data_IF_766486452051
#
_entry.id   IF_766486452051
#
_cell.length_a   1.000
_cell.length_b   1.000
_cell.length_c   1.000
_cell.angle_alpha   90.00
_cell.angle_beta   90.00
_cell.angle_gamma   90.00
#
_symmetry.space_group_name_H-M   'P 1'
#
loop_
_entity.id
_entity.type
_entity.pdbx_description
1 polymer ?
#
# COMPACT_ATOMS: atom_id res chain seq x y z
N UNK A 1 20.30 36.20 -8.83
CA UNK A 1 18.87 35.47 -8.97
C UNK A 1 18.76 34.21 -8.11
N UNK A 2 18.32 33.65 -6.72
CA UNK A 2 18.52 32.33 -6.52
C UNK A 2 17.28 32.10 -6.91
N UNK A 3 17.03 30.61 -7.61
CA UNK A 3 16.27 30.13 -8.14
C UNK A 3 15.56 29.07 -7.00
N UNK A 4 14.70 29.49 -6.98
CA UNK A 4 13.41 28.89 -5.71
C UNK A 4 13.31 27.62 -6.28
N UNK A 5 13.60 26.72 -5.71
CA UNK A 5 13.49 25.04 -6.19
C UNK A 5 12.05 24.80 -6.53
N UNK A 6 12.02 23.84 -6.57
CA UNK A 6 10.37 23.58 -7.05
C UNK A 6 10.35 22.26 -5.56
N UNK A 7 8.74 22.18 -5.53
CA UNK A 7 8.35 21.00 -4.47
C UNK A 7 8.05 19.15 -4.64
N UNK A 8 8.71 18.52 -4.24
CA UNK A 8 8.32 17.02 -4.19
C UNK A 8 7.07 16.80 -3.48
N UNK A 9 5.83 16.54 -4.56
CA UNK A 9 4.53 15.90 -4.05
C UNK A 9 4.64 14.63 -4.15
N UNK A 10 4.22 13.65 -2.86
CA UNK A 10 4.11 12.49 -2.81
C UNK A 10 2.59 12.31 -2.69
N UNK A 11 1.76 12.06 -4.10
CA UNK A 11 0.56 11.72 -4.12
C UNK A 11 0.29 10.35 -4.14
N UNK A 12 -0.73 9.96 -2.88
CA UNK A 12 -1.12 8.67 -2.99
C UNK A 12 -2.55 8.76 -3.91
N UNK A 13 -2.51 7.90 -5.10
CA UNK A 13 -3.46 7.21 -5.91
C UNK A 13 -4.27 6.09 -5.75
N UNK A 14 -4.23 5.33 -4.61
CA UNK A 14 -5.03 4.44 -3.84
C UNK A 14 -4.95 3.06 -4.66
N UNK A 15 -5.39 2.00 -4.96
CA UNK A 15 -5.20 0.66 -4.59
C UNK A 15 -5.71 -0.07 -6.05
N UNK A 16 -5.68 0.68 -7.12
CA UNK A 16 -6.41 0.18 -8.18
C UNK A 16 -7.45 0.94 -9.31
N UNK A 17 -8.28 0.99 -8.36
CA UNK A 17 -9.81 1.71 -9.23
C UNK A 17 -8.82 3.68 -9.29
N UNK A 18 -8.77 4.09 -9.82
CA UNK A 18 -8.57 5.47 -10.49
C UNK A 18 -9.50 6.54 -10.10
N UNK A 19 -10.60 6.00 -9.19
CA UNK A 19 -11.79 7.10 -8.40
C UNK A 19 -11.06 7.55 -6.75
N UNK A 20 -10.58 6.07 -6.31
CA UNK A 20 -9.37 6.15 -5.30
C UNK A 20 -9.11 7.27 -4.62
N UNK A 21 -8.12 7.69 -6.10
CA UNK A 21 -7.91 9.28 -5.65
C UNK A 21 -8.37 10.57 -5.11
N UNK A 22 -7.76 11.08 -4.13
CA UNK A 22 -8.77 11.94 -3.81
C UNK A 22 -8.26 13.36 -4.57
N UNK A 23 -9.94 14.04 -4.49
CA UNK A 23 -9.88 15.23 -5.38
C UNK A 23 -8.54 16.13 -4.81
N UNK A 24 -7.74 16.46 -4.25
CA UNK A 24 -6.65 16.82 -3.75
C UNK A 24 -5.39 16.39 -4.72
N UNK A 25 -5.40 15.30 -4.55
CA UNK A 25 -4.67 14.26 -5.39
C UNK A 25 -4.36 14.59 -6.98
N UNK A 26 -5.68 14.53 -7.08
CA UNK A 26 -5.87 14.31 -8.91
C UNK A 26 -6.06 15.86 -9.35
N UNK A 27 -6.58 16.82 -8.67
CA UNK A 27 -6.13 18.56 -8.98
C UNK A 27 -4.49 18.31 -9.25
N UNK A 28 -3.73 17.97 -8.05
CA UNK A 28 -2.34 18.38 -8.53
C UNK A 28 -1.90 17.56 -9.73
N UNK A 29 -2.01 16.18 -9.91
CA UNK A 29 -1.28 15.16 -10.84
C UNK A 29 -1.55 15.89 -12.02
N UNK A 30 -2.71 16.83 -12.37
CA UNK A 30 -3.25 17.42 -13.87
C UNK A 30 -2.29 18.10 -13.53
N UNK A 31 -1.61 19.39 -12.68
CA UNK A 31 -1.17 20.60 -12.68
C UNK A 31 0.32 19.87 -12.96
N UNK A 32 0.62 19.23 -12.81
CA UNK A 32 2.13 18.98 -11.99
C UNK A 32 2.88 18.40 -13.73
N UNK A 33 3.80 19.83 -13.74
CA UNK A 33 5.05 19.54 -15.08
C UNK A 33 5.79 18.12 -15.08
N UNK A 34 5.79 17.52 -14.17
CA UNK A 34 6.77 16.18 -14.00
C UNK A 34 5.83 15.30 -13.16
N UNK A 35 5.29 14.33 -13.72
CA UNK A 35 5.02 13.12 -12.69
C UNK A 35 5.62 11.97 -12.61
N UNK A 36 6.42 11.61 -11.90
CA UNK A 36 7.31 10.46 -11.46
C UNK A 36 6.43 9.02 -10.83
N UNK A 37 7.07 7.74 -11.06
CA UNK A 37 6.41 6.89 -10.73
C UNK A 37 7.13 5.83 -10.64
N UNK A 38 7.06 4.43 -9.54
CA UNK A 38 7.93 3.52 -10.04
C UNK A 38 7.19 2.40 -11.04
N UNK A 39 8.39 2.30 -12.02
CA UNK A 39 8.81 1.14 -13.33
C UNK A 39 7.92 -0.29 -12.48
N UNK A 40 7.71 -0.60 -13.18
CA UNK A 40 6.95 -2.28 -12.95
C UNK A 40 7.90 -3.23 -13.14
N UNK A 41 7.80 -4.66 -12.85
CA UNK A 41 8.94 -5.68 -13.01
C UNK A 41 8.54 -5.59 -14.54
N UNK A 42 10.54 -5.79 -14.89
CA UNK A 42 10.68 -6.18 -16.35
C UNK A 42 10.34 -4.98 -16.89
N UNK A 43 10.70 -3.80 -16.47
CA UNK A 43 10.51 -2.57 -17.43
C UNK A 43 9.19 -1.76 -17.90
N UNK A 44 8.07 -2.58 -17.37
CA UNK A 44 6.58 -2.69 -17.77
C UNK A 44 6.07 -1.18 -17.04
N UNK A 45 4.77 -0.79 -17.41
CA UNK A 45 4.11 0.10 -16.47
C UNK A 45 3.75 -0.37 -15.10
N UNK A 46 4.41 0.67 -14.04
CA UNK A 46 3.75 0.05 -13.39
C UNK A 46 2.71 0.49 -12.65
N UNK A 47 1.67 0.09 -11.45
CA UNK A 47 0.92 -0.07 -10.78
C UNK A 47 0.26 1.51 -11.03
N UNK A 48 1.30 2.35 -10.60
CA UNK A 48 0.99 3.80 -10.13
C UNK A 48 0.48 4.25 -11.80
N UNK A 49 1.52 4.08 -12.49
CA UNK A 49 1.58 4.49 -13.58
C UNK A 49 0.09 3.73 -14.40
N UNK A 50 -0.36 2.93 -14.76
CA UNK A 50 -1.44 2.61 -14.73
C UNK A 50 -2.88 3.41 -13.99
N UNK A 51 -2.77 3.53 -12.88
CA UNK A 51 -3.50 4.26 -12.29
C UNK A 51 -3.80 5.80 -12.85
N UNK A 52 -2.80 6.13 -12.80
CA UNK A 52 -2.80 7.68 -13.15
C UNK A 52 -2.94 8.19 -14.97
N UNK A 53 -2.51 7.37 -15.10
CA UNK A 53 -2.26 7.40 -16.71
C UNK A 53 -3.55 8.11 -17.51
N UNK A 54 -5.05 8.11 -17.40
CA UNK A 54 -5.80 8.75 -18.04
C UNK A 54 -5.95 10.23 -16.94
N UNK A 55 -5.49 10.82 -16.50
CA UNK A 55 -5.55 12.05 -15.71
C UNK A 55 -4.43 13.01 -15.62
N UNK A 56 -3.31 12.62 -16.59
CA UNK A 56 -1.96 12.78 -16.48
C UNK A 56 -2.02 13.91 -17.86
N UNK A 57 -1.55 15.43 -17.71
CA UNK A 57 -1.84 16.16 -19.30
C UNK A 57 -0.83 15.58 -20.01
N UNK A 58 -0.80 16.08 -21.57
CA UNK A 58 0.08 15.29 -22.55
C UNK A 58 1.09 15.99 -22.35
N UNK A 59 1.20 17.38 -22.10
CA UNK A 59 2.54 18.30 -21.88
C UNK A 59 2.67 17.63 -20.27
N UNK A 60 3.01 16.92 -19.74
CA UNK A 60 3.40 16.49 -18.14
C UNK A 60 4.45 15.40 -18.95
N UNK A 61 5.76 15.81 -18.21
CA UNK A 61 7.11 14.73 -18.31
C UNK A 61 6.63 13.57 -17.51
N UNK A 62 6.54 12.59 -18.25
CA UNK A 62 6.59 10.84 -17.08
C UNK A 62 7.53 10.46 -16.70
N UNK A 63 8.03 10.54 -16.06
CA UNK A 63 9.14 10.00 -15.17
C UNK A 63 8.84 8.44 -14.29
N UNK A 64 9.67 7.45 -15.49
CA UNK A 64 9.44 6.49 -14.63
C UNK A 64 10.85 5.93 -14.22
N UNK A 65 10.86 5.77 -12.75
CA UNK A 65 11.50 5.84 -11.80
C UNK A 65 12.14 4.04 -11.06
N UNK A 66 13.34 3.40 -11.48
CA UNK A 66 13.20 2.22 -11.02
C UNK A 66 13.50 2.15 -9.50
N UNK A 67 13.06 1.37 -9.03
CA UNK A 67 12.70 0.43 -7.30
C UNK A 67 12.92 -0.82 -7.48
N UNK A 68 14.22 -1.44 -7.51
CA UNK A 68 14.37 -3.10 -7.69
C UNK A 68 13.86 -3.55 -6.67
N UNK A 69 12.85 -4.61 -6.50
CA UNK A 69 13.23 -5.77 -5.62
C UNK A 69 13.23 -6.48 -5.27
N UNK A 70 14.39 -6.40 -4.31
CA UNK A 70 15.66 -6.71 -4.11
C UNK A 70 15.55 -6.89 -2.58
N UNK A 71 16.33 -7.64 -1.55
CA UNK A 71 16.66 -7.51 -0.24
C UNK A 71 17.79 -6.90 0.01
N UNK A 72 19.01 -6.63 -1.28
CA UNK A 72 20.71 -5.97 -1.14
C UNK A 72 20.35 -4.36 -0.70
N UNK A 73 20.68 -4.48 0.34
CA UNK A 73 20.59 -2.79 1.04
C UNK A 73 21.23 -2.19 0.29
N UNK A 74 22.86 -2.78 -0.21
CA UNK A 74 23.25 -1.31 -1.16
C UNK A 74 22.48 -1.23 -2.67
N UNK A 75 22.27 -2.31 -2.94
CA UNK A 75 21.29 -1.95 -4.64
C UNK A 75 20.10 -1.25 -4.26
N UNK A 76 19.20 -1.20 -2.97
CA UNK A 76 18.52 -0.37 -2.79
C UNK A 76 18.75 1.02 -2.79
N UNK A 77 19.81 0.99 -1.98
CA UNK A 77 20.19 2.80 -1.52
C UNK A 77 20.98 3.56 -2.56
N UNK A 78 21.84 2.27 -3.92
CA UNK A 78 22.13 2.91 -5.03
C UNK A 78 20.74 3.24 -5.88
N UNK A 79 19.81 2.31 -6.04
CA UNK A 79 18.31 3.15 -6.97
C UNK A 79 17.90 3.98 -5.89
N UNK A 80 17.70 4.13 -5.21
CA UNK A 80 17.18 5.67 -4.39
C UNK A 80 18.01 6.30 -4.48
N UNK A 81 19.44 6.75 -5.07
CA UNK A 81 20.35 7.98 -4.93
C UNK A 81 19.55 7.86 -6.64
N UNK A 82 19.85 7.08 -7.38
CA UNK A 82 19.58 7.35 -8.68
C UNK A 82 18.19 8.21 -8.65
N UNK A 83 17.02 7.85 -8.47
CA UNK A 83 15.77 8.29 -8.11
C UNK A 83 15.89 9.63 -7.75
N UNK A 84 16.10 9.41 -6.49
CA UNK A 84 16.58 10.97 -6.41
C UNK A 84 16.96 12.12 -7.17
N UNK A 85 18.34 11.92 -7.67
CA UNK A 85 19.01 12.96 -8.43
C UNK A 85 18.06 13.09 -9.33
N UNK A 86 17.36 11.76 -10.10
CA UNK A 86 16.54 12.41 -11.36
C UNK A 86 15.40 13.38 -11.58
N UNK A 87 15.22 13.00 -10.24
CA UNK A 87 13.87 13.66 -9.40
C UNK A 87 14.53 15.31 -8.99
N UNK A 88 15.34 15.50 -8.84
CA UNK A 88 16.54 16.52 -8.62
C UNK A 88 16.68 17.60 -9.80
N UNK A 89 17.15 16.85 -10.83
CA UNK A 89 17.46 17.67 -12.55
C UNK A 89 15.86 18.91 -12.75
N UNK A 90 14.39 18.27 -12.16
CA UNK A 90 13.73 18.99 -11.78
C UNK A 90 13.53 20.37 -11.29
N UNK A 91 13.67 19.39 -9.74
CA UNK A 91 13.56 20.76 -8.91
C UNK A 91 14.32 21.73 -8.69
N UNK A 92 15.42 21.40 -9.00
CA UNK A 92 16.47 22.63 -9.23
C UNK A 92 16.40 23.54 -10.11
N UNK A 93 15.37 23.08 -11.37
CA UNK A 93 15.15 24.19 -11.97
C UNK A 93 13.69 25.27 -11.71
N UNK A 94 13.46 24.80 -10.60
CA UNK A 94 12.14 25.44 -9.94
C UNK A 94 10.85 24.37 -10.62
N UNK A 95 10.76 23.42 -11.09
CA UNK A 95 9.99 22.80 -10.76
C UNK A 95 9.77 21.44 -10.40
N UNK A 96 7.98 21.55 -9.89
CA UNK A 96 7.23 20.82 -9.03
C UNK A 96 7.68 19.06 -9.61
N UNK A 97 7.23 18.47 -8.86
CA UNK A 97 7.42 16.79 -9.01
C UNK A 97 6.42 15.94 -8.13
N UNK A 98 5.75 15.61 -9.11
CA UNK A 98 5.00 14.74 -8.65
C UNK A 98 4.95 13.30 -8.14
N UNK A 99 5.28 12.72 -7.23
CA UNK A 99 5.58 10.98 -6.84
C UNK A 99 3.93 10.62 -6.80
N UNK A 100 3.83 9.88 -8.16
CA UNK A 100 2.41 8.77 -7.74
C UNK A 100 2.86 7.65 -7.16
N UNK A 101 1.93 7.17 -6.24
CA UNK A 101 2.35 6.20 -5.16
C UNK A 101 1.04 5.52 -4.90
N UNK A 102 1.19 4.29 -5.53
CA UNK A 102 0.44 3.29 -5.45
C UNK A 102 -0.45 3.12 -3.61
N UNK A 103 -1.60 2.92 -3.39
CA UNK A 103 -1.94 3.25 -2.02
C UNK A 103 -1.91 4.34 -1.27
N UNK A 104 -0.92 4.38 -0.19
CA UNK A 104 -1.15 5.62 0.39
C UNK A 104 1.01 5.98 1.01
N UNK A 105 1.45 7.29 0.68
CA UNK A 105 2.11 7.75 0.56
C UNK A 105 3.03 7.58 2.00
N UNK A 106 2.00 7.50 3.27
CA UNK A 106 2.79 7.01 4.33
C UNK A 106 2.67 5.68 5.04
N UNK A 107 2.43 4.87 4.23
CA UNK A 107 1.85 3.30 4.31
C UNK A 107 2.72 2.24 3.55
N UNK A 108 3.63 1.59 4.46
CA UNK A 108 5.03 1.37 3.55
C UNK A 108 5.48 1.43 2.01
N UNK A 109 5.85 2.68 1.60
CA UNK A 109 5.43 2.99 0.75
C UNK A 109 6.97 3.47 0.22
N UNK A 110 7.50 3.43 -1.39
CA UNK A 110 8.48 3.02 -1.86
C UNK A 110 8.50 5.02 -1.58
N UNK A 111 8.38 6.07 -1.89
CA UNK A 111 8.34 7.37 -1.69
C UNK A 111 8.60 7.89 -0.04
N UNK A 112 8.69 7.31 1.05
CA UNK A 112 9.36 6.95 2.22
C UNK A 112 11.14 7.30 1.48
N UNK A 113 11.43 6.47 0.71
CA UNK A 113 12.97 6.14 0.80
C UNK A 113 13.45 7.19 -0.30
N UNK A 114 12.70 7.32 -1.59
CA UNK A 114 12.53 8.56 -2.14
C UNK A 114 13.42 9.63 -1.57
N UNK A 115 12.27 10.29 -1.05
CA UNK A 115 11.65 11.27 -0.01
C UNK A 115 13.12 11.56 1.09
N UNK A 116 13.17 10.81 1.78
CA UNK A 116 14.67 10.90 2.87
C UNK A 116 15.64 10.77 1.73
N UNK A 117 16.15 9.96 1.03
CA UNK A 117 17.41 10.51 -0.03
C UNK A 117 17.72 11.69 -0.46
N UNK A 118 16.59 12.38 -1.07
CA UNK A 118 15.93 13.56 -1.50
C UNK A 118 16.58 14.68 -0.69
N UNK A 119 16.29 15.04 0.60
CA UNK A 119 16.45 15.44 1.79
C UNK A 119 17.66 15.22 1.59
N UNK A 120 18.72 14.07 2.29
CA UNK A 120 19.83 13.94 2.75
C UNK A 120 20.73 14.90 1.48
N UNK A 121 20.53 14.47 0.32
CA UNK A 121 21.31 14.94 -0.66
C UNK A 121 21.14 16.80 -1.10
N UNK A 122 19.60 17.42 -0.84
CA UNK A 122 19.29 18.32 -1.42
C UNK A 122 18.34 18.80 0.32
N UNK A 123 19.18 19.25 1.26
CA UNK A 123 18.34 19.50 2.16
C UNK A 123 17.53 20.89 2.11
N UNK A 124 17.29 21.55 0.99
CA UNK A 124 16.69 22.75 0.42
C UNK A 124 15.12 22.25 0.51
N UNK A 125 15.65 21.20 -0.44
CA UNK A 125 13.59 21.03 -1.31
C UNK A 125 12.91 20.71 -0.19
N UNK A 126 11.55 21.33 -0.61
CA UNK A 126 10.10 21.11 0.15
C UNK A 126 9.72 20.06 0.01
N UNK A 127 9.31 19.19 0.76
CA UNK A 127 8.14 17.77 0.67
C UNK A 127 7.05 18.20 1.03
N UNK A 128 6.05 17.89 0.20
CA UNK A 128 4.65 17.68 0.55
C UNK A 128 3.83 16.60 0.18
N UNK A 129 2.89 15.79 0.80
CA UNK A 129 2.56 14.85 0.63
C UNK A 129 0.79 14.56 0.70
N UNK A 130 0.00 13.77 0.00
CA UNK A 130 -1.37 13.76 -0.17
C UNK A 130 -1.44 12.10 0.36
N UNK A 131 -2.26 12.57 1.36
CA UNK A 131 -2.97 10.73 1.62
C UNK A 131 -4.23 10.35 0.54
N UNK A 132 -4.43 9.32 0.86
CA UNK A 132 -5.31 8.18 -0.33
C UNK A 132 -5.54 7.08 0.73
N UNK A 133 -6.21 5.96 -0.39
CA UNK A 133 -6.50 4.93 0.54
C UNK A 133 -5.58 3.60 -0.05
N UNK A 134 -5.14 3.52 1.51
CA UNK A 134 -4.19 2.29 1.57
C UNK A 134 -4.76 0.88 1.19
N UNK A 135 -3.92 -0.49 1.07
CA UNK A 135 -5.10 -1.61 0.67
C UNK A 135 -5.56 -2.53 1.83
N UNK A 136 -5.11 -2.22 3.39
CA UNK A 136 -6.09 -2.45 4.20
C UNK A 136 -7.71 -2.21 4.09
N UNK A 137 -7.65 -0.60 4.11
CA UNK A 137 -8.99 -0.15 3.77
C UNK A 137 -9.47 -0.81 2.47
N UNK A 138 -8.94 -0.54 1.34
CA UNK A 138 -9.32 -1.04 0.41
C UNK A 138 -10.11 -2.13 0.50
N UNK A 139 -9.28 -3.43 0.83
CA UNK A 139 -9.96 -4.86 1.21
C UNK A 139 -10.99 -4.81 2.22
N UNK A 140 -10.68 -3.85 3.30
CA UNK A 140 -11.83 -4.08 4.03
C UNK A 140 -13.26 -3.89 3.31
N UNK A 141 -13.59 -2.67 2.80
CA UNK A 141 -14.48 -2.22 1.96
C UNK A 141 -14.83 -2.82 0.90
N UNK A 142 -14.17 -4.00 0.06
CA UNK A 142 -14.84 -4.77 -0.97
C UNK A 142 -15.35 -6.02 -0.15
N UNK A 143 -14.43 -5.98 0.89
CA UNK A 143 -15.40 -7.64 1.60
C UNK A 143 -16.49 -7.12 2.42
N UNK A 144 -16.86 -5.82 2.47
CA UNK A 144 -18.05 -5.06 3.41
C UNK A 144 -18.07 -5.84 4.32
N UNK A 145 -16.76 -5.71 5.15
CA UNK A 145 -16.29 -5.88 6.12
C UNK A 145 -15.91 -4.74 7.38
N UNK A 146 -16.08 -3.97 9.07
CA UNK A 146 -15.22 -3.14 9.14
C UNK A 146 -13.49 -3.74 9.72
N UNK A 147 -12.81 -2.89 9.66
CA UNK A 147 -11.24 -3.76 9.90
C UNK A 147 -11.36 -3.84 10.90
N UNK A 148 -11.71 -2.72 11.95
CA UNK A 148 -11.81 -2.61 13.06
C UNK A 148 -12.66 -1.72 13.68
N UNK A 149 -13.26 -2.09 14.94
CA UNK A 149 -14.15 -1.36 15.72
C UNK A 149 -14.09 -1.15 17.50
N UNK A 150 -14.21 0.25 17.59
CA UNK A 150 -14.38 0.05 19.70
C UNK A 150 -13.11 -0.02 19.58
N UNK A 151 -12.46 -0.65 20.93
CA UNK A 151 -10.83 -0.63 21.59
C UNK A 151 -10.46 -2.06 20.96
N UNK A 152 -10.86 -2.40 19.72
CA UNK A 152 -10.12 -4.00 18.76
C UNK A 152 -8.85 -2.98 18.33
N UNK A 153 -7.94 -4.09 18.96
CA UNK A 153 -6.44 -3.79 18.19
C UNK A 153 -5.98 -4.45 16.88
N UNK A 154 -6.04 -3.46 16.15
CA UNK A 154 -5.16 -3.54 14.64
C UNK A 154 -3.78 -3.91 14.66
N UNK A 155 -3.50 -4.68 13.46
CA UNK A 155 -1.91 -5.53 13.55
C UNK A 155 -1.65 -5.37 12.27
N UNK A 156 -0.64 -4.55 11.90
CA UNK A 156 -0.66 -4.70 10.14
C UNK A 156 0.63 -5.34 10.45
N UNK A 157 0.95 -6.42 9.32
CA UNK A 157 2.28 -7.10 9.41
C UNK A 157 2.76 -7.10 7.71
N UNK A 158 3.45 -6.10 7.50
CA UNK A 158 3.74 -5.49 6.55
C UNK A 158 4.79 -6.39 4.88
N UNK A 159 5.00 -7.21 5.69
CA UNK A 159 5.99 -8.93 5.50
C UNK A 159 5.92 -9.55 6.58
N UNK A 160 5.94 -11.10 6.40
CA UNK A 160 6.39 -12.00 6.78
C UNK A 160 7.47 -12.84 6.65
N UNK A 161 8.63 -12.43 7.39
CA UNK A 161 9.75 -13.13 6.70
C UNK A 161 9.65 -14.81 8.12
N UNK A 162 9.40 -14.58 8.86
CA UNK A 162 9.02 -15.49 10.49
C UNK A 162 7.95 -16.02 10.98
N UNK A 163 7.08 -16.84 10.96
CA UNK A 163 6.37 -17.25 11.24
C UNK A 163 5.44 -17.61 12.66
N UNK A 164 6.22 -17.47 13.07
CA UNK A 164 6.46 -17.25 14.89
C UNK A 164 5.84 -16.06 15.23
N UNK A 165 6.28 -14.38 14.44
CA UNK A 165 5.59 -13.45 14.45
C UNK A 165 4.57 -13.22 14.26
N UNK A 166 3.61 -14.01 13.80
CA UNK A 166 2.25 -14.02 13.50
C UNK A 166 1.75 -14.57 14.58
N UNK A 167 2.31 -15.93 15.51
CA UNK A 167 2.02 -16.40 16.20
C UNK A 167 1.70 -15.63 17.47
N UNK A 168 2.67 -15.06 17.66
CA UNK A 168 2.93 -14.06 18.95
C UNK A 168 1.35 -13.23 18.75
N UNK A 169 1.82 -12.46 17.42
CA UNK A 169 0.46 -11.52 17.40
C UNK A 169 -0.51 -11.71 17.13
N UNK A 170 -1.22 -13.12 17.37
CA UNK A 170 -2.39 -13.67 17.41
C UNK A 170 -2.78 -13.59 18.67
N UNK A 171 -1.79 -13.88 19.50
CA UNK A 171 -2.49 -14.37 21.26
C UNK A 171 -2.95 -12.84 21.94
N UNK A 172 -3.13 -11.31 21.21
CA UNK A 172 -3.11 -10.23 21.64
C UNK A 172 -3.79 -9.26 20.88
N UNK A 173 -3.84 -9.56 19.77
CA UNK A 173 -4.63 -8.90 18.70
C UNK A 173 -6.27 -8.86 18.67
N UNK A 174 -6.72 -8.52 18.08
CA UNK A 174 -7.99 -9.01 17.35
C UNK A 174 -8.36 -8.85 16.27
N UNK A 175 -7.79 -8.01 15.16
CA UNK A 175 -7.28 -8.26 13.94
C UNK A 175 -5.99 -8.01 13.66
N UNK A 176 -5.73 -8.89 12.49
CA UNK A 176 -4.40 -8.81 11.71
C UNK A 176 -4.56 -8.48 10.32
N UNK A 177 -3.67 -8.27 9.91
CA UNK A 177 -3.73 -7.66 8.42
C UNK A 177 -2.29 -8.66 8.24
N UNK A 178 -2.61 -8.88 6.87
CA UNK A 178 -0.75 -9.39 6.15
C UNK A 178 -0.46 -9.17 5.17
N UNK A 179 0.31 -7.97 4.80
CA UNK A 179 0.58 -7.71 3.56
C UNK A 179 1.70 -8.36 2.77
N UNK A 180 1.60 -8.92 1.29
CA UNK A 180 2.46 -9.53 0.44
C UNK A 180 2.36 -10.99 1.27
N UNK A 181 1.36 -11.36 1.22
CA UNK A 181 1.13 -12.71 1.49
C UNK A 181 1.53 -13.81 0.76
N UNK A 182 1.51 -13.96 -0.93
CA UNK A 182 1.87 -14.33 -1.07
C UNK A 182 3.29 -15.66 -1.77
N UNK A 183 4.39 -15.00 -0.97
CA UNK A 183 5.14 -16.07 -0.55
C UNK A 183 5.61 -16.91 0.27
N UNK A 184 3.98 -16.69 1.94
CA UNK A 184 4.58 -17.25 2.97
C UNK A 184 3.13 -17.73 3.44
N UNK A 185 1.88 -18.00 2.30
CA UNK A 185 0.33 -18.48 2.59
C UNK A 185 0.48 -19.82 2.94
N UNK A 186 1.03 -20.73 2.39
CA UNK A 186 0.69 -22.25 3.17
C UNK A 186 1.61 -22.08 4.33
N UNK A 187 2.36 -21.75 4.62
CA UNK A 187 2.77 -21.45 6.13
C UNK A 187 1.93 -20.57 7.28
N UNK A 188 1.62 -19.76 6.50
CA UNK A 188 0.19 -18.56 7.49
C UNK A 188 -1.01 -19.35 7.60
N UNK A 189 -1.81 -20.38 6.67
CA UNK A 189 -2.35 -21.16 6.42
C UNK A 189 -2.65 -22.69 7.67
N UNK A 190 -1.14 -22.87 7.37
CA UNK A 190 -1.00 -24.27 8.91
C UNK A 190 -1.20 -23.58 10.35
N UNK A 191 -0.74 -22.25 10.23
CA UNK A 191 -0.99 -21.45 11.84
C UNK A 191 -2.40 -20.95 12.02
N UNK A 192 -2.80 -20.28 10.86
CA UNK A 192 -4.67 -20.31 10.85
C UNK A 192 -5.41 -21.30 11.17
N UNK A 193 -5.11 -22.81 10.34
CA UNK A 193 -5.99 -23.65 10.49
C UNK A 193 -5.52 -24.33 12.62
N UNK A 194 -4.40 -24.59 12.88
CA UNK A 194 -3.48 -25.43 14.34
C UNK A 194 -4.96 -23.92 15.33
N UNK A 195 -5.06 -22.30 14.64
CA UNK A 195 -5.55 -21.68 15.80
C UNK A 195 -6.97 -21.36 15.42
N UNK A 196 -7.47 -22.50 14.23
CA UNK A 196 -8.96 -22.65 13.93
C UNK A 196 -9.42 -21.09 13.47
N UNK A 197 -9.01 -20.34 12.37
CA UNK A 197 -9.14 -19.00 12.17
C UNK A 197 -9.55 -19.07 11.05
N UNK A 198 -8.96 -20.38 10.18
CA UNK A 198 -9.71 -20.06 8.63
C UNK A 198 -10.92 -19.60 8.18
N UNK A 199 -11.70 -19.74 9.08
CA UNK A 199 -13.05 -19.52 9.02
C UNK A 199 -13.67 -17.82 8.63
N UNK A 200 -12.63 -17.12 9.30
CA UNK A 200 -12.36 -16.24 9.49
C UNK A 200 -11.39 -15.48 9.20
N UNK A 201 -10.52 -15.78 8.17
CA UNK A 201 -9.15 -15.04 7.66
C UNK A 201 -10.15 -14.98 5.95
N UNK A 202 -9.64 -13.86 5.32
CA UNK A 202 -10.08 -13.51 4.14
C UNK A 202 -8.99 -12.89 3.19
N UNK A 203 -8.72 -13.61 2.01
CA UNK A 203 -7.78 -13.20 0.98
C UNK A 203 -8.45 -11.94 0.24
N UNK A 204 -7.66 -11.06 -0.58
CA UNK A 204 -8.33 -10.39 -1.32
C UNK A 204 -7.08 -10.09 -2.43
N UNK A 205 -6.65 -10.52 -3.23
CA UNK A 205 -5.80 -9.91 -4.58
C UNK A 205 -6.66 -8.92 -5.17
N UNK A 206 -5.18 -8.10 -5.43
CA UNK A 206 -5.64 -6.99 -6.09
C UNK A 206 -7.21 -6.12 -6.48
N UNK A 207 -6.91 -5.83 -4.92
CA UNK A 207 -8.08 -5.15 -4.39
C UNK A 207 -8.40 -3.55 -5.45
N UNK A 208 -9.80 -3.55 -5.57
CA UNK A 208 -9.99 -2.59 -6.36
C UNK A 208 -9.87 -2.70 -7.97
N UNK A 209 -9.24 -3.37 -8.23
CA UNK A 209 -8.49 -3.86 -9.89
C UNK A 209 -9.66 -4.57 -10.84
N UNK A 210 -10.21 -4.47 -11.73
CA UNK A 210 -11.11 -5.15 -12.33
C UNK A 210 -10.97 -6.78 -12.46
N UNK A 211 -9.92 -7.39 -11.83
CA UNK A 211 -9.16 -8.77 -11.89
C UNK A 211 -9.31 -9.13 -10.85
N UNK A 212 -9.81 -8.26 -9.73
CA UNK A 212 -10.16 -8.52 -8.51
C UNK A 212 -10.45 -9.99 -8.23
N UNK A 213 -10.04 -10.64 -7.25
CA UNK A 213 -10.39 -11.78 -6.50
C UNK A 213 -10.55 -11.71 -4.79
N UNK A 214 -11.58 -12.95 -4.58
CA UNK A 214 -11.61 -12.57 -3.12
C UNK A 214 -11.82 -14.09 -2.28
N UNK A 215 -11.19 -14.26 -1.54
CA UNK A 215 -11.65 -15.77 -0.76
C UNK A 215 -12.01 -15.67 0.89
N UNK A 216 -12.89 -15.55 0.97
CA UNK A 216 -14.03 -16.03 1.88
C UNK A 216 -13.90 -17.27 2.58
N UNK A 217 -13.72 -17.10 3.99
CA UNK A 217 -13.51 -19.05 4.24
C UNK A 217 -12.47 -19.59 3.87
N UNK A 218 -11.48 -19.85 3.97
CA UNK A 218 -9.56 -20.34 3.94
C UNK A 218 -9.59 -21.96 4.15
N UNK A 219 -10.79 -22.60 4.75
CA UNK A 219 -10.75 -24.18 5.74
C UNK A 219 -9.82 -24.89 4.32
N UNK A 220 -11.14 -24.74 2.93
CA UNK A 220 -10.63 -26.01 1.83
C UNK A 220 -9.52 -25.49 0.90
N UNK A 221 -8.71 -24.11 1.47
CA UNK A 221 -7.48 -23.79 0.47
C UNK A 221 -6.37 -23.73 0.93
N UNK A 222 -5.72 -24.50 1.16
CA UNK A 222 -4.38 -24.89 1.59
C UNK A 222 -3.31 -23.89 0.66
N UNK A 223 -3.77 -24.41 -0.47
CA UNK A 223 -2.54 -23.95 -1.50
C UNK A 223 -2.82 -23.05 -2.62
N UNK A 224 -3.32 -21.88 -2.09
CA UNK A 224 -3.52 -20.71 -2.99
C UNK A 224 -2.47 -20.15 -3.61
N UNK A 225 -2.38 -20.16 -4.88
CA UNK A 225 -1.27 -19.28 -5.78
C UNK A 225 -2.10 -18.24 -5.71
N UNK A 226 -1.42 -17.49 -4.99
CA UNK A 226 -1.50 -15.81 -4.88
C UNK A 226 -0.18 -14.86 -5.61
N UNK A 227 -0.58 -13.63 -6.22
CA UNK A 227 0.18 -12.68 -6.89
C UNK A 227 1.02 -11.63 -5.83
N UNK A 228 1.82 -11.23 -6.00
CA UNK A 228 2.25 -10.00 -5.20
C UNK A 228 0.98 -9.07 -4.88
N UNK A 229 0.43 -8.64 -5.87
CA UNK A 229 -0.99 -7.80 -4.58
C UNK A 229 -1.79 -8.47 -3.86
N UNK A 230 -1.27 -9.18 -2.94
CA UNK A 230 -2.52 -9.78 -2.16
C UNK A 230 -2.49 -10.15 -0.90
N UNK A 231 -3.22 -9.50 0.16
CA UNK A 231 -3.07 -9.06 1.68
C UNK A 231 -4.33 -10.54 2.34
N UNK A 232 -3.94 -10.54 3.56
CA UNK A 232 -4.90 -11.72 3.68
C UNK A 232 -5.27 -10.72 5.66
N UNK A 233 -6.68 -11.20 6.00
CA UNK A 233 -6.72 -10.60 6.70
C UNK A 233 -7.39 -11.35 8.13
N UNK A 234 -7.73 -11.86 8.87
CA UNK A 234 -7.71 -12.35 10.06
C UNK A 234 -8.48 -11.88 11.48
N UNK A 235 -9.93 -11.79 11.24
CA UNK A 235 -10.84 -11.82 12.49
C UNK A 235 -10.15 -12.37 14.03
N UNK A 236 -9.27 -12.22 14.72
CA UNK A 236 -9.41 -13.28 15.68
C UNK A 236 -9.98 -13.50 16.52
N UNK A 237 -10.82 -12.00 17.14
CA UNK A 237 -11.92 -11.94 17.70
C UNK A 237 -13.23 -11.67 17.22
N UNK A 238 -14.59 -12.40 17.67
CA UNK A 238 -15.34 -12.91 17.00
C UNK A 238 -16.59 -11.60 17.91
N UNK A 239 -17.25 -10.38 17.33
CA UNK A 239 -18.31 -9.26 18.13
C UNK A 239 -19.62 -10.43 18.43
N UNK A 240 -19.59 -10.41 19.54
CA UNK A 240 -20.70 -10.99 20.29
C UNK A 240 -21.80 -10.38 19.23
N UNK A 241 -22.94 -10.46 18.94
CA UNK A 241 -23.67 -9.54 17.96
C UNK A 241 -24.47 -8.65 19.08
N UNK A 242 -24.86 -7.17 18.31
CA UNK A 242 -25.16 -6.21 19.41
C UNK A 242 -26.68 -7.13 19.97
N UNK A 243 -27.69 -7.95 19.17
CA UNK A 243 -28.78 -8.73 18.89
C UNK A 243 -28.77 -9.91 20.41
N UNK A 244 -27.35 -10.36 20.49
CA UNK A 244 -27.40 -11.26 21.87
C UNK A 244 -27.34 -10.54 22.96
N UNK A 245 -27.06 -9.25 23.33
CA UNK A 245 -26.62 -8.65 24.03
C UNK A 245 -27.99 -8.20 24.54
N UNK A 246 -29.01 -7.17 23.97
CA UNK A 246 -30.68 -6.99 24.06
C UNK A 246 -30.99 -8.03 24.26
N UNK A 247 -30.49 -9.27 24.07
CA UNK A 247 -31.77 -10.48 24.76
C UNK A 247 -31.28 -10.96 25.75
N UNK A 248 -30.07 -10.63 26.77
CA UNK A 248 -29.51 -10.73 27.89
C UNK A 248 -30.33 -9.71 28.76
N UNK A 249 -30.37 -8.83 28.33
CA UNK A 249 -31.08 -7.45 28.90
C UNK A 249 -32.38 -7.44 29.56
N UNK A 250 -33.13 -8.17 28.94
CA UNK A 250 -34.37 -8.74 29.19
C UNK A 250 -35.17 -9.64 29.57
N UNK A 251 -33.79 -10.35 29.78
CA UNK A 251 -34.40 -11.70 30.88
C UNK A 251 -34.03 -11.21 31.74
#
# INVERSE_FOLDING_TARGET
LIVQTGILYGISVGTGDPELITLKGLRLLKQMPVVAFPLGVGGKPGMAEQIVAQWLSPSSVQLALNFPYVQDETILSSAWHQAAEQVWQYLQKGQDVAFACEGDVSFYSTFTYLAQTLQELHPQVAIQTVPGVCSPMAAASVLGLPLTIRDRKLVVLPALYRVEELEAVLDWADVVVLLKVSSVYEQVWQVLHRRQLLSRSYVVERATLPDMAIYKDLCDRPHLKLPYFSLLIVQVTVEKSLIQKSKEKIS
#
